data_IF_392983561395
#
_entry.id   IF_392983561395
#
_cell.length_a   1.000
_cell.length_b   1.000
_cell.length_c   1.000
_cell.angle_alpha   90.00
_cell.angle_beta   90.00
_cell.angle_gamma   90.00
#
_symmetry.space_group_name_H-M   'P 1'
#
loop_
_entity.id
_entity.type
_entity.pdbx_description
1 polymer ?
#
# COMPACT_ATOMS: atom_id res chain seq x y z
N UNK A 1 17.69 -1.32 3.25
CA UNK A 1 18.39 -2.67 3.09
C UNK A 1 19.55 -2.58 1.49
N UNK A 2 20.78 -2.73 1.28
CA UNK A 2 21.52 -2.29 0.22
C UNK A 2 21.91 -3.30 -0.70
N UNK A 3 22.18 -2.86 -1.77
CA UNK A 3 22.71 -4.06 -2.76
C UNK A 3 21.58 -5.19 -3.27
N UNK A 4 20.28 -5.05 -3.17
CA UNK A 4 19.20 -5.60 -4.11
C UNK A 4 18.51 -5.13 -4.76
N UNK A 5 18.33 -3.85 -5.05
CA UNK A 5 17.06 -3.15 -5.79
C UNK A 5 17.80 -1.46 -6.42
N UNK A 6 16.83 -1.00 -6.60
CA UNK A 6 16.93 0.70 -6.35
C UNK A 6 17.10 1.60 -5.47
N UNK A 7 16.82 0.45 -4.21
CA UNK A 7 17.29 1.15 -3.02
C UNK A 7 18.55 1.39 -2.86
N UNK A 8 19.20 1.86 -1.41
CA UNK A 8 20.50 2.32 -1.25
C UNK A 8 21.28 0.85 -1.91
N UNK A 9 22.35 1.49 -1.76
CA UNK A 9 23.91 0.83 -2.89
C UNK A 9 24.88 0.29 -1.93
N UNK A 10 24.86 0.75 -0.50
CA UNK A 10 25.83 0.68 -0.14
C UNK A 10 25.59 0.28 1.89
N UNK A 11 26.07 0.20 2.65
CA UNK A 11 26.03 -0.27 3.82
C UNK A 11 25.86 1.38 4.57
N UNK A 12 26.87 2.09 4.24
CA UNK A 12 26.61 3.05 4.48
C UNK A 12 25.22 4.46 4.24
N UNK A 13 25.01 4.19 3.27
CA UNK A 13 23.69 4.89 2.50
C UNK A 13 22.74 4.13 3.73
N UNK A 14 21.95 2.94 3.99
CA UNK A 14 21.69 2.21 4.58
C UNK A 14 21.56 3.10 6.45
N UNK A 15 22.78 2.75 6.63
CA UNK A 15 22.69 3.53 7.99
C UNK A 15 22.79 5.23 7.82
N UNK A 16 22.59 5.44 6.64
CA UNK A 16 22.13 7.02 6.91
C UNK A 16 20.64 7.61 6.32
N UNK A 17 20.04 6.49 6.15
CA UNK A 17 18.47 6.41 6.15
C UNK A 17 18.12 5.79 7.14
N UNK A 18 18.69 4.73 7.93
CA UNK A 18 18.40 4.62 9.21
C UNK A 18 18.48 5.94 10.14
N UNK A 19 19.77 6.63 10.32
CA UNK A 19 19.71 7.88 10.93
C UNK A 19 18.72 8.85 10.86
N UNK A 20 18.07 9.32 9.49
CA UNK A 20 17.09 10.04 9.08
C UNK A 20 15.38 9.40 9.65
N UNK A 21 15.24 7.89 10.25
CA UNK A 21 14.37 7.32 10.67
C UNK A 21 14.29 7.21 11.85
N UNK A 22 15.84 7.72 12.82
CA UNK A 22 15.19 7.87 14.31
C UNK A 22 15.05 9.68 14.47
N UNK A 23 16.24 10.19 13.31
CA UNK A 23 15.75 11.61 13.22
C UNK A 23 13.86 12.06 13.73
N UNK A 24 13.64 11.38 12.98
CA UNK A 24 11.92 11.59 12.53
C UNK A 24 11.06 10.87 13.26
N UNK A 25 11.99 10.22 14.73
CA UNK A 25 11.47 9.51 15.50
C UNK A 25 10.30 8.10 14.83
N UNK A 26 11.14 7.37 14.28
CA UNK A 26 10.94 6.16 14.09
C UNK A 26 11.86 5.30 14.84
N UNK A 27 10.89 4.44 15.36
CA UNK A 27 11.97 3.06 16.26
C UNK A 27 12.37 2.13 15.40
N UNK A 28 11.76 1.60 14.34
CA UNK A 28 11.93 0.11 13.32
C UNK A 28 11.04 0.35 11.94
N UNK A 29 11.18 -0.26 10.80
CA UNK A 29 10.84 -0.01 10.03
C UNK A 29 10.59 -1.66 9.24
N UNK A 30 9.74 -1.84 7.93
CA UNK A 30 9.97 -3.17 7.42
C UNK A 30 10.24 -2.98 6.14
N UNK A 31 11.62 -3.53 5.94
CA UNK A 31 12.03 -3.24 4.67
C UNK A 31 11.73 -4.40 3.60
N UNK A 32 11.12 -3.57 2.51
CA UNK A 32 10.59 -4.57 1.35
C UNK A 32 11.08 -4.23 0.14
N UNK A 33 12.52 -4.94 0.12
CA UNK A 33 12.97 -4.94 -1.13
C UNK A 33 12.11 -5.15 -2.41
N UNK A 34 12.06 -4.95 -3.45
CA UNK A 34 11.72 -5.59 -4.81
C UNK A 34 11.52 -6.91 -5.02
N UNK A 35 10.48 -7.82 -5.27
CA UNK A 35 10.21 -8.94 -5.90
C UNK A 35 9.84 -8.83 -7.30
N UNK A 36 10.37 -8.35 -8.20
CA UNK A 36 9.99 -8.17 -9.21
C UNK A 36 10.57 -9.09 -10.65
N UNK A 37 9.89 -9.97 -11.53
CA UNK A 37 10.50 -10.70 -12.50
C UNK A 37 11.21 -10.15 -13.37
N UNK A 38 12.31 -10.89 -14.06
CA UNK A 38 13.03 -10.14 -15.06
C UNK A 38 14.05 -8.57 -14.56
N UNK A 39 13.61 -8.26 -13.19
CA UNK A 39 14.18 -6.92 -12.71
C UNK A 39 14.77 -7.03 -11.84
N UNK A 40 14.45 -7.12 -10.73
CA UNK A 40 15.07 -7.34 -9.74
C UNK A 40 13.95 -8.50 -8.72
N UNK A 41 15.33 -9.81 -8.87
CA UNK A 41 14.96 -11.14 -7.84
C UNK A 41 16.28 -11.16 -6.98
N UNK A 42 16.44 -10.53 -5.78
CA UNK A 42 17.21 -10.73 -5.12
C UNK A 42 16.37 -11.90 -3.99
N UNK A 43 17.71 -13.04 -3.51
CA UNK A 43 17.35 -13.99 -3.20
C UNK A 43 16.82 -13.93 -1.76
N UNK A 44 16.39 -14.83 -0.94
CA UNK A 44 15.90 -14.79 0.32
C UNK A 44 17.51 -14.82 1.33
N UNK A 45 18.36 -15.52 0.72
CA UNK A 45 19.72 -15.36 1.69
C UNK A 45 20.53 -14.08 1.28
N UNK A 46 20.27 -13.82 0.80
CA UNK A 46 20.77 -11.84 -0.03
C UNK A 46 19.92 -11.12 1.03
N UNK A 47 18.54 -10.89 0.86
CA UNK A 47 17.95 -10.02 1.75
C UNK A 47 18.48 -10.07 2.98
N UNK A 48 18.76 -11.84 3.65
CA UNK A 48 18.77 -11.72 5.11
C UNK A 48 20.54 -11.50 5.39
N UNK A 49 21.17 -11.63 4.83
CA UNK A 49 22.91 -11.54 4.86
C UNK A 49 23.01 -9.76 4.44
N UNK A 50 21.71 -9.15 4.07
CA UNK A 50 21.94 -7.84 3.96
C UNK A 50 21.67 -7.01 5.26
N UNK A 51 20.39 -7.59 5.61
CA UNK A 51 19.71 -7.20 6.88
C UNK A 51 20.96 -7.21 8.48
N UNK A 52 21.48 -8.96 8.41
CA UNK A 52 22.32 -9.18 9.30
C UNK A 52 23.64 -8.08 9.42
N UNK A 53 24.07 -7.99 8.23
CA UNK A 53 25.31 -6.45 7.94
C UNK A 53 24.32 -5.49 8.76
N UNK A 54 23.49 -4.96 8.53
CA UNK A 54 22.92 -3.53 9.16
C UNK A 54 22.79 -3.92 10.52
N UNK A 55 22.47 -4.88 11.16
CA UNK A 55 21.63 -4.97 12.68
C UNK A 55 23.25 -5.27 13.30
N UNK A 56 24.50 -5.58 12.31
CA UNK A 56 26.08 -5.70 13.34
C UNK A 56 26.39 -4.13 13.30
N UNK A 57 26.52 -3.71 12.71
CA UNK A 57 26.60 -2.13 12.58
C UNK A 57 25.47 -1.66 13.55
N UNK A 58 24.66 -1.37 13.60
CA UNK A 58 23.66 -0.67 14.53
C UNK A 58 24.24 -1.59 16.28
N UNK A 59 24.44 -2.46 16.16
CA UNK A 59 25.24 -2.99 17.34
C UNK A 59 25.95 -2.16 18.09
N UNK A 60 27.15 -2.60 17.01
CA UNK A 60 28.79 -2.05 17.14
C UNK A 60 28.67 -0.61 17.18
N UNK A 61 27.77 0.31 17.12
CA UNK A 61 26.97 1.64 17.33
C UNK A 61 26.54 1.94 18.67
N UNK A 62 25.95 0.87 19.17
CA UNK A 62 24.98 0.69 20.46
C UNK A 62 24.04 1.47 19.64
N UNK A 63 23.38 1.57 19.06
CA UNK A 63 21.50 2.01 18.05
C UNK A 63 20.43 0.79 18.16
N UNK A 64 19.71 0.98 18.68
CA UNK A 64 18.10 0.52 19.10
C UNK A 64 17.49 1.24 17.49
N UNK A 65 17.05 0.22 16.62
CA UNK A 65 16.70 0.23 15.69
C UNK A 65 16.41 -1.53 15.24
N UNK A 66 14.84 -1.09 14.78
CA UNK A 66 14.11 -2.49 14.39
C UNK A 66 13.74 -2.37 13.13
N UNK A 67 14.73 -3.92 12.30
CA UNK A 67 14.30 -4.24 11.02
C UNK A 67 13.66 -5.35 10.87
N UNK A 68 12.24 -5.38 10.36
CA UNK A 68 11.58 -6.54 9.94
C UNK A 68 12.00 -6.52 8.59
N UNK A 69 11.48 -8.05 7.97
CA UNK A 69 11.38 -8.23 6.30
C UNK A 69 10.68 -7.98 6.06
N UNK A 70 10.24 -7.95 4.55
CA UNK A 70 9.19 -8.22 3.50
C UNK A 70 9.78 -7.92 2.22
N UNK A 71 8.61 -8.15 1.10
CA UNK A 71 9.07 -7.64 -0.12
C UNK A 71 7.74 -7.21 -0.87
N UNK A 72 8.50 -6.08 -1.46
CA UNK A 72 7.42 -5.68 -2.51
C UNK A 72 7.10 -6.30 -4.06
N UNK A 73 6.29 -7.03 -3.84
CA UNK A 73 6.03 -7.87 -5.09
C UNK A 73 5.17 -7.43 -5.98
N UNK A 74 5.92 -7.46 -7.37
CA UNK A 74 5.32 -7.00 -8.34
C UNK A 74 4.25 -8.57 -8.91
N UNK A 75 3.01 -8.22 -8.85
CA UNK A 75 1.86 -9.02 -9.09
C UNK A 75 2.06 -9.33 -10.41
N UNK A 76 1.93 -10.56 -10.36
CA UNK A 76 2.26 -11.79 -11.55
C UNK A 76 1.52 -13.10 -11.76
N UNK A 77 1.86 -14.19 -12.27
CA UNK A 77 1.24 -15.42 -12.47
C UNK A 77 2.14 -16.06 -11.34
N UNK A 78 3.12 -15.79 -11.38
CA UNK A 78 3.72 -16.75 -10.41
C UNK A 78 3.90 -16.11 -8.40
N UNK A 79 3.32 -14.85 -8.23
CA UNK A 79 2.97 -14.48 -7.21
C UNK A 79 2.40 -15.79 -6.64
N UNK A 80 1.32 -15.99 -6.73
CA UNK A 80 0.89 -16.96 -5.73
C UNK A 80 1.34 -18.12 -5.48
N UNK A 81 2.32 -19.04 -6.46
CA UNK A 81 3.24 -19.90 -6.56
C UNK A 81 4.36 -19.64 -5.20
N UNK A 82 5.03 -18.41 -5.15
CA UNK A 82 5.91 -18.04 -4.59
C UNK A 82 5.86 -17.90 -3.16
N UNK A 83 4.89 -17.21 -2.99
CA UNK A 83 3.93 -17.22 -1.11
C UNK A 83 3.59 -18.28 -1.46
N UNK A 84 3.10 -19.22 -1.61
CA UNK A 84 2.47 -20.76 -0.84
C UNK A 84 3.62 -21.67 -0.77
N UNK A 85 5.45 -21.47 -1.73
CA UNK A 85 6.38 -22.18 -1.41
C UNK A 85 6.90 -21.02 -0.50
N UNK A 86 7.09 -20.20 0.24
CA UNK A 86 7.73 -19.32 1.05
C UNK A 86 8.66 -18.62 0.34
N UNK A 87 8.90 -18.76 -0.80
CA UNK A 87 9.65 -18.06 -1.85
C UNK A 87 10.31 -16.35 -1.79
N UNK A 88 9.53 -15.68 -0.77
CA UNK A 88 9.24 -14.46 -0.84
C UNK A 88 8.89 -14.27 0.91
N UNK A 89 9.44 -13.23 0.98
CA UNK A 89 8.52 -12.10 2.52
C UNK A 89 7.54 -11.76 2.50
N UNK A 90 6.78 -12.11 3.60
CA UNK A 90 5.47 -11.42 3.93
C UNK A 90 5.92 -10.59 4.93
N UNK A 91 5.08 -9.59 5.04
CA UNK A 91 5.74 -8.02 5.84
C UNK A 91 6.00 -8.54 7.61
N UNK A 92 6.79 -8.16 8.06
CA UNK A 92 7.28 -8.92 9.07
C UNK A 92 7.31 -10.44 9.52
N UNK A 93 6.88 -11.06 8.88
CA UNK A 93 6.76 -12.50 8.92
C UNK A 93 4.84 -12.97 9.43
N UNK A 94 4.32 -12.16 8.55
CA UNK A 94 2.70 -11.92 9.21
C UNK A 94 2.21 -12.43 8.29
N UNK A 95 0.70 -12.57 7.91
CA UNK A 95 -0.67 -12.85 6.89
C UNK A 95 -0.37 -12.09 6.04
N UNK A 96 -0.02 -10.49 5.92
CA UNK A 96 -0.07 -9.37 5.03
C UNK A 96 1.47 -9.17 3.66
N UNK A 97 0.69 -9.39 3.01
CA UNK A 97 1.76 -9.37 1.56
C UNK A 97 1.72 -7.86 1.15
N UNK A 98 2.48 -7.11 0.55
CA UNK A 98 2.99 -5.87 0.16
C UNK A 98 2.95 -6.54 -1.65
N UNK A 99 2.18 -5.81 -2.60
CA UNK A 99 1.86 -5.73 -3.27
C UNK A 99 1.70 -5.18 -4.75
N UNK A 100 2.48 -4.62 -5.83
CA UNK A 100 2.17 -3.48 -6.80
C UNK A 100 2.24 -4.23 -8.25
N UNK A 101 1.63 -3.12 -8.78
CA UNK A 101 1.01 -3.48 -10.53
C UNK A 101 1.69 -2.53 -10.93
N UNK A 102 1.83 -2.64 -12.89
CA UNK A 102 2.50 -1.56 -13.12
C UNK A 102 1.80 -0.54 -13.15
N UNK A 103 2.13 0.99 -13.20
CA UNK A 103 1.20 1.98 -13.41
C UNK A 103 0.72 2.19 -14.51
N UNK A 104 0.89 2.20 -15.47
CA UNK A 104 0.32 1.71 -16.62
C UNK A 104 -0.55 0.50 -17.31
N UNK A 105 -2.00 0.88 -17.41
CA UNK A 105 -2.99 0.14 -17.99
C UNK A 105 -3.67 -1.13 -16.90
N UNK A 106 -4.82 -1.58 -17.34
CA UNK A 106 -5.44 -1.99 -16.45
C UNK A 106 -4.76 -4.28 -16.33
N UNK A 107 -4.59 -4.38 -15.02
CA UNK A 107 -4.29 -5.43 -15.04
C UNK A 107 -5.62 -6.01 -14.27
N UNK A 108 -6.56 -6.63 -15.47
CA UNK A 108 -7.85 -7.15 -15.57
C UNK A 108 -7.65 -8.68 -14.85
N UNK A 109 -6.74 -8.88 -14.51
CA UNK A 109 -6.72 -10.36 -13.09
C UNK A 109 -6.48 -10.01 -11.73
N UNK A 110 -5.98 -9.22 -11.61
CA UNK A 110 -5.61 -8.47 -10.56
C UNK A 110 -6.89 -8.88 -9.43
N UNK A 111 -8.10 -8.26 -9.52
CA UNK A 111 -9.45 -8.97 -8.24
C UNK A 111 -9.36 -10.16 -8.22
N UNK A 112 -9.22 -10.87 -9.17
CA UNK A 112 -9.10 -12.30 -9.05
C UNK A 112 -8.19 -13.15 -8.16
N UNK A 113 -6.95 -12.73 -8.82
CA UNK A 113 -5.61 -13.11 -8.14
C UNK A 113 -5.68 -12.29 -6.52
N UNK A 114 -6.06 -10.85 -6.26
CA UNK A 114 -6.05 -10.66 -4.99
C UNK A 114 -7.21 -11.89 -4.16
N UNK A 115 -8.04 -12.01 -4.81
CA UNK A 115 -9.01 -13.31 -4.32
C UNK A 115 -8.68 -14.61 -4.10
N UNK A 116 -8.01 -15.10 -5.08
CA UNK A 116 -6.71 -15.75 -4.71
C UNK A 116 -5.52 -16.25 -3.57
N UNK A 117 -4.71 -15.10 -3.23
CA UNK A 117 -3.87 -14.63 -2.33
C UNK A 117 -4.63 -14.76 -0.92
N UNK A 118 -5.83 -14.10 -1.09
CA UNK A 118 -6.61 -14.16 0.16
C UNK A 118 -7.07 -15.75 0.62
N UNK A 119 -7.56 -16.83 0.23
CA UNK A 119 -7.75 -17.84 0.09
C UNK A 119 -6.53 -19.03 0.55
N UNK A 120 -5.55 -18.34 -0.20
CA UNK A 120 -4.33 -19.05 0.45
C UNK A 120 -4.13 -18.69 2.00
N UNK A 121 -4.78 -17.62 2.53
CA UNK A 121 -4.76 -17.23 4.21
C UNK A 121 -3.94 -15.90 4.04
N UNK A 122 -3.26 -14.87 2.95
CA UNK A 122 -3.02 -13.95 3.22
C UNK A 122 -3.84 -12.30 2.63
N UNK A 123 -3.14 -11.63 3.58
CA UNK A 123 -3.76 -10.29 3.32
C UNK A 123 -2.85 -9.70 2.16
N UNK A 124 -3.18 -8.96 1.09
CA UNK A 124 -2.68 -8.27 0.08
C UNK A 124 -2.74 -6.67 0.82
N UNK A 125 -1.86 -5.95 0.14
CA UNK A 125 -1.59 -4.64 0.97
C UNK A 125 -1.47 -4.21 -0.75
N UNK A 126 -1.98 -3.66 -1.32
CA UNK A 126 -1.66 -2.77 -2.33
C UNK A 126 -0.66 -1.19 -2.09
N UNK A 127 0.54 -1.12 -2.72
CA UNK A 127 1.61 -0.31 -2.36
C UNK A 127 0.96 0.54 -3.30
N UNK A 128 1.11 1.86 -2.72
CA UNK A 128 1.31 3.53 -2.84
C UNK A 128 0.06 3.74 -4.69
N UNK A 129 -0.94 3.04 -3.61
CA UNK A 129 -2.27 3.21 -4.90
C UNK A 129 -2.49 4.64 -5.55
N UNK A 130 -2.09 5.66 -4.60
CA UNK A 130 -2.08 7.22 -5.52
C UNK A 130 -1.18 6.99 -6.75
N UNK A 131 -0.42 6.32 -7.17
CA UNK A 131 0.53 6.54 -8.24
C UNK A 131 0.09 5.29 -9.51
N UNK A 132 -0.81 5.00 -9.29
CA UNK A 132 -1.67 4.06 -10.62
C UNK A 132 -2.40 5.41 -11.14
N UNK A 133 -1.73 5.75 -12.79
CA UNK A 133 -2.44 6.94 -13.17
C UNK A 133 -3.69 6.25 -13.69
N UNK A 134 -4.69 7.23 -12.88
CA UNK A 134 -6.36 6.68 -12.70
C UNK A 134 -7.47 8.04 -13.40
N UNK A 135 -7.97 7.64 -14.96
CA UNK A 135 -8.86 8.28 -15.54
C UNK A 135 -10.26 7.84 -14.69
N UNK A 136 -10.99 8.70 -14.75
CA UNK A 136 -12.16 8.36 -13.88
C UNK A 136 -12.97 6.80 -14.02
N UNK A 137 -13.01 6.16 -15.11
CA UNK A 137 -12.70 4.87 -15.64
C UNK A 137 -11.83 3.68 -14.48
N UNK A 138 -10.60 4.33 -14.67
CA UNK A 138 -9.64 3.14 -14.18
C UNK A 138 -9.71 3.67 -12.02
N UNK A 139 -10.28 4.81 -12.04
CA UNK A 139 -10.70 4.65 -10.26
C UNK A 139 -11.94 3.25 -9.70
N UNK A 140 -12.76 3.19 -11.08
CA UNK A 140 -13.41 1.94 -10.93
C UNK A 140 -13.07 0.72 -10.96
N UNK A 141 -11.61 0.60 -11.35
CA UNK A 141 -10.91 -0.69 -11.12
C UNK A 141 -10.38 -0.33 -10.27
N UNK A 142 -9.47 0.77 -9.23
CA UNK A 142 -9.16 0.64 -8.14
C UNK A 142 -10.35 0.34 -6.81
N UNK A 143 -11.43 0.78 -6.77
CA UNK A 143 -12.73 0.58 -6.13
C UNK A 143 -12.74 -1.14 -6.06
N UNK A 144 -12.64 -2.07 -7.65
CA UNK A 144 -12.77 -2.96 -7.77
C UNK A 144 -11.82 -3.68 -6.55
N UNK A 145 -10.56 -3.52 -7.02
CA UNK A 145 -9.42 -3.93 -6.24
C UNK A 145 -9.31 -4.08 -4.86
N UNK A 146 -10.18 -2.98 -4.11
CA UNK A 146 -10.53 -2.56 -2.40
C UNK A 146 -11.79 -3.82 -2.58
N UNK A 147 -12.77 -3.40 -3.23
CA UNK A 147 -13.78 -4.27 -2.78
C UNK A 147 -12.71 -6.18 -2.80
N UNK A 148 -12.21 -6.08 -3.82
CA UNK A 148 -11.95 -7.51 -3.97
C UNK A 148 -11.25 -8.15 -2.46
N UNK A 149 -10.81 -7.24 -1.41
CA UNK A 149 -10.36 -7.22 0.06
C UNK A 149 -8.73 -6.89 0.13
N UNK A 150 -7.98 -6.36 -0.89
CA UNK A 150 -6.87 -5.50 -0.81
C UNK A 150 -6.83 -4.58 0.41
N UNK A 151 -5.59 -4.42 1.16
CA UNK A 151 -5.85 -3.28 1.66
C UNK A 151 -4.85 -1.78 1.14
N UNK A 152 -4.95 -0.66 1.49
CA UNK A 152 -4.55 0.26 0.39
C UNK A 152 -3.42 0.75 1.21
N UNK A 153 -2.42 1.04 0.84
CA UNK A 153 -1.30 2.08 1.33
C UNK A 153 -0.98 3.13 0.53
N UNK A 154 -0.35 4.20 1.05
CA UNK A 154 -0.47 5.55 0.47
C UNK A 154 0.55 5.70 0.58
N UNK A 155 1.96 6.69 -0.26
CA UNK A 155 3.00 7.05 0.20
C UNK A 155 2.92 8.13 0.50
N UNK A 156 3.73 8.80 1.99
CA UNK A 156 3.65 9.77 2.24
C UNK A 156 4.15 11.13 1.35
N UNK A 157 5.21 10.54 0.86
CA UNK A 157 6.03 11.74 -0.38
C UNK A 157 5.00 12.37 -1.17
N UNK A 158 3.86 11.47 -1.63
CA UNK A 158 2.96 11.78 -2.58
C UNK A 158 2.08 13.36 -2.20
N UNK A 159 2.04 13.52 -0.68
CA UNK A 159 1.74 14.71 -0.10
C UNK A 159 2.40 15.94 -0.04
N UNK A 160 3.23 16.00 -0.64
CA UNK A 160 4.42 16.81 -1.02
C UNK A 160 3.71 17.95 -1.80
N UNK A 161 3.41 17.24 -3.04
CA UNK A 161 3.30 18.26 -3.97
C UNK A 161 1.53 18.77 -4.13
N UNK A 162 1.10 19.85 -4.01
CA UNK A 162 -0.04 19.45 -3.87
C UNK A 162 -0.86 19.49 -5.22
N UNK A 163 -0.11 19.65 -6.51
CA UNK A 163 -0.53 20.09 -7.60
C UNK A 163 -0.10 18.55 -8.49
N UNK A 164 0.50 17.87 -7.63
CA UNK A 164 0.69 16.47 -8.80
C UNK A 164 -1.02 15.62 -8.81
N UNK A 165 -0.70 14.68 -10.02
CA UNK A 165 -1.87 13.87 -9.81
C UNK A 165 -1.89 12.96 -8.69
N UNK A 166 -0.73 12.13 -8.07
CA UNK A 166 -0.79 11.79 -6.62
C UNK A 166 -1.24 12.23 -5.79
N UNK A 167 -0.77 13.41 -5.21
CA UNK A 167 -1.87 14.09 -4.35
C UNK A 167 -3.44 14.15 -4.58
N UNK A 168 -3.59 14.18 -5.73
CA UNK A 168 -5.57 14.51 -6.08
C UNK A 168 -5.68 13.36 -5.71
N UNK A 169 -4.90 11.71 -6.13
CA UNK A 169 -5.86 10.55 -5.83
C UNK A 169 -5.59 10.12 -4.33
N UNK A 170 -4.58 10.05 -3.68
CA UNK A 170 -3.93 10.35 -2.87
C UNK A 170 -5.49 11.00 -1.62
N UNK A 171 -6.18 12.13 -1.37
CA UNK A 171 -6.82 12.71 -1.14
C UNK A 171 -8.09 12.36 -1.74
N UNK A 172 -8.37 11.96 -2.63
CA UNK A 172 -9.74 10.86 -2.84
C UNK A 172 -9.46 9.86 -2.29
N UNK A 173 -8.49 9.26 -2.28
CA UNK A 173 -8.60 7.84 -1.61
C UNK A 173 -9.04 7.94 0.17
N UNK A 174 -8.07 9.15 0.44
CA UNK A 174 -8.18 9.58 1.97
C UNK A 174 -9.95 10.00 2.31
N UNK A 175 -10.67 10.72 1.56
CA UNK A 175 -11.82 11.23 1.32
C UNK A 175 -13.05 10.16 1.55
N UNK A 176 -12.50 9.02 0.46
CA UNK A 176 -13.68 7.44 0.68
C UNK A 176 -13.41 7.02 1.78
N UNK A 177 -12.38 7.33 2.59
CA UNK A 177 -12.07 6.51 3.78
C UNK A 177 -11.47 5.08 3.13
N UNK A 178 -10.60 5.21 2.24
CA UNK A 178 -9.65 3.33 1.62
C UNK A 178 -8.77 3.59 1.80
N UNK A 179 -7.89 3.74 2.62
CA UNK A 179 -7.03 4.28 3.14
C UNK A 179 -6.55 3.64 4.74
N UNK A 180 -5.97 2.24 4.68
CA UNK A 180 -5.49 1.58 6.07
C UNK A 180 -4.16 1.79 5.95
N UNK A 181 -2.72 2.10 5.55
CA UNK A 181 -1.83 2.07 5.73
C UNK A 181 -0.90 3.11 5.03
N UNK A 182 -0.19 4.18 5.56
CA UNK A 182 1.03 4.95 5.16
C UNK A 182 2.38 4.49 5.16
N UNK A 183 2.75 4.64 3.92
CA UNK A 183 4.34 4.40 3.97
C UNK A 183 5.46 5.32 3.63
N UNK A 184 6.72 5.24 3.52
CA UNK A 184 7.71 6.27 3.48
C UNK A 184 8.11 6.40 1.77
N UNK A 185 8.51 4.72 1.63
CA UNK A 185 9.19 4.41 0.52
C UNK A 185 10.09 4.99 -0.11
N UNK A 186 11.16 4.55 0.68
CA UNK A 186 12.61 5.24 1.13
C UNK A 186 13.16 4.56 0.12
N UNK A 187 14.33 5.07 -0.49
CA UNK A 187 14.93 4.51 -1.29
C UNK A 187 16.48 5.30 -1.35
N UNK A 188 16.16 6.31 -1.04
CA UNK A 188 17.76 7.36 -0.46
C UNK A 188 17.51 8.47 0.42
N UNK A 189 18.87 8.60 0.96
CA UNK A 189 18.88 9.71 2.14
C UNK A 189 18.51 10.76 1.36
N UNK A 190 18.48 11.12 0.09
CA UNK A 190 18.29 12.60 -0.68
C UNK A 190 17.26 12.81 -0.98
N UNK A 191 16.64 11.62 -1.40
CA UNK A 191 15.44 11.55 -3.03
C UNK A 191 14.51 10.23 -2.08
N UNK A 192 13.04 10.37 -2.30
CA UNK A 192 12.56 9.34 -1.64
C UNK A 192 12.98 9.04 -0.20
N UNK A 193 13.29 10.17 0.82
CA UNK A 193 13.92 10.10 2.35
C UNK A 193 12.51 10.24 3.47
N UNK A 194 12.81 9.47 4.51
CA UNK A 194 11.44 9.45 5.24
C UNK A 194 11.37 10.24 6.32
N UNK A 195 11.73 11.91 5.63
CA UNK A 195 11.37 13.20 6.34
C UNK A 195 9.70 13.38 5.66
N UNK A 196 8.78 13.14 6.36
CA UNK A 196 7.78 13.16 6.48
C UNK A 196 6.91 14.05 7.13
N UNK A 197 7.41 14.95 8.64
CA UNK A 197 6.53 15.11 9.26
C UNK A 197 5.50 16.06 9.11
N UNK A 198 5.75 16.90 8.00
CA UNK A 198 4.73 18.10 7.47
C UNK A 198 3.08 17.14 6.91
N UNK A 199 3.43 16.00 6.31
CA UNK A 199 2.40 15.13 5.36
C UNK A 199 1.78 14.86 6.63
N UNK A 200 2.64 14.11 7.67
CA UNK A 200 1.86 13.35 8.68
C UNK A 200 1.09 14.75 9.43
N UNK A 201 1.76 15.35 9.80
CA UNK A 201 0.86 16.87 10.34
C UNK A 201 -0.38 16.83 9.42
N UNK A 202 -0.42 16.76 8.29
CA UNK A 202 -1.36 17.16 7.01
C UNK A 202 -2.42 16.39 7.15
N UNK A 203 -2.30 15.04 7.30
CA UNK A 203 -3.08 13.95 7.77
C UNK A 203 -3.69 14.02 9.14
N UNK A 204 -3.00 13.97 10.26
CA UNK A 204 -3.35 14.48 11.28
C UNK A 204 -4.46 15.33 11.09
N UNK A 205 -4.61 16.56 10.66
CA UNK A 205 -5.21 17.70 10.66
C UNK A 205 -6.61 17.42 9.43
N UNK A 206 -6.38 17.10 8.78
CA UNK A 206 -7.28 16.56 7.42
C UNK A 206 -8.29 15.58 8.88
N UNK A 207 -7.51 14.15 8.56
CA UNK A 207 -8.61 12.88 8.96
C UNK A 207 -9.03 13.16 10.49
N UNK A 208 -8.43 13.76 11.08
CA UNK A 208 -8.20 13.68 12.83
C UNK A 208 -7.85 12.83 13.37
N UNK A 209 -7.19 12.75 14.83
CA UNK A 209 -6.58 12.22 15.58
C UNK A 209 -6.92 10.47 15.60
N UNK A 210 -8.19 10.39 15.63
CA UNK A 210 -8.21 9.03 15.62
C UNK A 210 -7.88 7.85 15.05
N UNK A 211 -8.28 8.49 13.57
CA UNK A 211 -7.96 8.11 12.25
C UNK A 211 -6.22 7.94 12.11
N UNK A 212 -5.56 9.16 12.24
CA UNK A 212 -4.22 8.98 12.54
C UNK A 212 -3.73 8.36 13.19
N UNK A 213 -4.65 7.80 14.35
CA UNK A 213 -3.53 6.66 15.38
C UNK A 213 -3.72 5.67 14.98
N UNK A 214 -5.02 5.35 14.24
CA UNK A 214 -5.12 4.29 13.68
C UNK A 214 -4.57 3.33 12.64
N UNK A 215 -4.53 4.50 11.79
CA UNK A 215 -3.68 4.27 10.21
C UNK A 215 -2.05 4.34 10.42
N UNK A 216 -1.71 5.70 10.82
CA UNK A 216 -0.15 5.56 11.74
C UNK A 216 0.74 4.68 12.03
N UNK A 217 -0.13 4.65 13.15
CA UNK A 217 0.27 4.38 14.78
C UNK A 217 -0.08 2.67 14.37
N UNK A 218 -1.27 2.16 14.97
CA UNK A 218 -1.98 0.85 15.15
C UNK A 218 -1.95 -0.02 14.07
N UNK A 219 -2.26 0.24 13.02
CA UNK A 219 -2.37 -0.69 11.72
C UNK A 219 -0.87 -1.09 11.53
N UNK A 220 0.04 -0.56 11.03
CA UNK A 220 1.71 -1.14 11.14
C UNK A 220 2.11 -1.43 12.24
N UNK A 221 1.28 -1.66 13.36
CA UNK A 221 1.71 -2.39 14.97
C UNK A 221 1.09 -3.67 14.84
N UNK A 222 -0.14 -3.81 14.16
CA UNK A 222 -0.80 -5.11 13.90
C UNK A 222 -0.61 -5.37 13.01
N UNK A 223 0.23 -4.96 11.87
CA UNK A 223 1.26 -6.08 11.05
C UNK A 223 2.35 -6.55 11.35
N UNK A 224 2.98 -6.05 12.24
CA UNK A 224 4.02 -6.60 13.41
C UNK A 224 3.73 -7.73 13.85
N UNK A 225 2.64 -7.96 14.50
CA UNK A 225 2.20 -8.79 15.33
C UNK A 225 1.01 -9.74 15.15
N UNK A 226 0.94 -9.45 13.40
CA UNK A 226 -0.17 -10.50 12.74
C UNK A 226 -1.68 -10.46 13.49
N UNK A 227 -1.74 -9.17 13.60
CA UNK A 227 -3.53 -9.09 14.30
C UNK A 227 -4.10 -8.55 12.91
N UNK A 228 -5.50 -8.49 13.27
CA UNK A 228 -6.37 -8.07 11.92
C UNK A 228 -6.21 -6.45 11.94
N UNK A 229 -6.14 -5.77 10.57
CA UNK A 229 -6.26 -4.86 10.35
C UNK A 229 -8.06 -4.23 10.22
N UNK A 230 -8.79 -3.39 10.47
CA UNK A 230 -10.11 -3.23 9.90
C UNK A 230 -10.22 -2.75 9.02
N UNK A 231 -10.91 -3.01 7.70
CA UNK A 231 -11.22 -2.13 6.42
C UNK A 231 -12.71 -1.76 6.27
N UNK A 232 -12.70 -0.25 5.98
CA UNK A 232 -14.06 0.02 5.84
C UNK A 232 -14.51 -0.58 4.36
N UNK A 233 -15.94 -0.63 4.40
CA UNK A 233 -16.75 -1.52 3.28
C UNK A 233 -17.73 -0.44 2.70
N UNK A 234 -16.95 -0.65 1.52
CA UNK A 234 -17.72 0.75 0.26
C UNK A 234 -19.21 0.03 -0.27
N UNK A 235 -20.40 0.31 0.38
CA UNK A 235 -21.10 0.17 0.22
C UNK A 235 -21.69 1.04 -1.21
N UNK A 236 -21.91 -0.05 -2.72
CA UNK A 236 -22.55 0.76 -3.47
C UNK A 236 -23.55 1.67 -3.22
N UNK A 237 -23.51 2.90 -3.83
CA UNK A 237 -24.72 3.48 -3.95
C UNK A 237 -26.10 2.67 -4.56
N UNK A 238 -27.04 2.26 -3.51
CA UNK A 238 -27.96 1.72 -4.60
C UNK A 238 -28.65 2.57 -5.25
N UNK A 239 -28.51 2.52 -6.70
CA UNK A 239 -29.42 3.14 -7.89
C UNK A 239 -30.07 3.90 -7.36
N UNK A 240 -30.82 5.25 -7.63
CA UNK A 240 -31.76 5.82 -6.76
C UNK A 240 -32.72 4.93 -8.10
N UNK A 241 -34.10 3.83 -7.71
CA UNK A 241 -34.72 3.60 -9.04
C UNK A 241 -35.48 4.73 -8.99
N UNK A 242 -35.48 5.36 -10.47
CA UNK A 242 -36.08 6.63 -10.86
C UNK A 242 -37.59 5.98 -10.82
N UNK A 243 -38.24 6.02 -9.60
CA UNK A 243 -39.35 5.92 -10.28
C UNK A 243 -40.45 6.79 -11.10
N UNK A 244 -39.96 6.33 -11.96
CA UNK A 244 -40.94 6.43 -13.23
C UNK A 244 -42.69 6.43 -12.38
N UNK A 245 -43.22 7.54 -12.31
CA UNK A 245 -44.74 7.80 -11.79
C UNK A 245 -45.02 6.64 -12.49
N UNK A 246 -45.91 6.14 -11.60
CA UNK A 246 -46.97 4.74 -12.22
C UNK A 246 -47.95 5.67 -13.11
N UNK A 247 -48.31 6.80 -12.60
CA UNK A 247 -49.39 7.99 -13.35
C UNK A 247 -48.82 7.93 -14.49
N UNK A 248 -47.79 8.34 -14.52
CA UNK A 248 -47.28 8.78 -16.05
C UNK A 248 -47.39 7.61 -17.09
N UNK A 249 -47.64 5.72 -16.55
CA UNK A 249 -47.69 5.13 -18.09
C UNK A 249 -49.43 4.96 -17.78
N UNK A 250 -50.09 4.97 -16.89
CA UNK A 250 -51.38 4.99 -17.20
C UNK A 250 -52.10 6.21 -17.92
N UNK A 251 -51.22 7.58 -18.05
CA UNK A 251 -51.88 8.48 -18.92
C UNK A 251 -51.61 8.52 -20.54
N UNK A 252 -50.10 7.76 -20.51
CA UNK A 252 -49.81 7.52 -21.99
C UNK A 252 -50.52 6.17 -22.75
N UNK A 253 -51.23 5.35 -21.76
CA UNK A 253 -52.42 4.18 -22.39
C UNK A 253 -53.29 4.70 -22.86
N UNK A 254 -53.91 6.05 -21.92
CA UNK A 254 -55.08 6.75 -22.44
C UNK A 254 -54.94 7.80 -23.73
N UNK A 255 -53.98 7.61 -24.13
CA UNK A 255 -53.87 8.68 -25.04
C UNK A 255 -53.76 8.13 -26.53
N UNK A 256 -53.71 6.53 -26.42
CA UNK A 256 -53.39 5.75 -27.84
C UNK A 256 -54.35 5.28 -28.03
N UNK A 257 -55.90 5.79 -27.25
CA UNK A 257 -57.19 5.11 -27.44
C UNK A 257 -58.39 5.84 -28.06
N UNK A 258 -57.83 6.79 -28.83
CA UNK A 258 -58.66 7.69 -29.74
C UNK A 258 -58.35 8.05 -31.30
#
# INVERSE_FOLDING_TARGET
MFGLDDGAQSLEESMAIIHKYIENGYHGVVATPHHYNGKYLPSKEAIIESRQTILNELKDKNIDFEIYLGNEIFLDDKTLHELENHEVFTLADSKYVLIEFPFLGKVNYAPSLIYQIQLSGYIPVLAHVERYQVTKEEFDFIEKIYKAGALFQINLSSLKNETSQEYEMANKLLDKDMVQLVGTDTHSPERRNPDVKKELEYLKNKMGENWYNEVVIENPQKIINDEFIRKTEIVDEIPKIKKESFWKKILRRNKNEK
#
